data_IF_194970501979
#
_entry.id   IF_194970501979
#
_cell.length_a   1.000
_cell.length_b   1.000
_cell.length_c   1.000
_cell.angle_alpha   90.00
_cell.angle_beta   90.00
_cell.angle_gamma   90.00
#
_symmetry.space_group_name_H-M   'P 1'
#
loop_
_entity.id
_entity.type
_entity.pdbx_description
1 polymer ?
#
# COMPACT_ATOMS: atom_id res chain seq x y z
N UNK A 1 -15.29 -6.37 -0.45
CA UNK A 1 -14.61 -7.19 -1.98
C UNK A 1 -13.60 -7.29 -1.04
N UNK A 2 -12.41 -8.59 -1.01
CA UNK A 2 -11.21 -8.78 -0.45
C UNK A 2 -9.87 -7.93 -1.35
N UNK A 3 -9.47 -7.24 -0.76
CA UNK A 3 -8.14 -6.73 -1.49
C UNK A 3 -7.25 -7.88 -2.28
N UNK A 4 -7.21 -8.97 -1.61
CA UNK A 4 -6.62 -10.06 -2.43
C UNK A 4 -7.56 -10.78 -3.63
N UNK A 5 -8.80 -11.06 -3.28
CA UNK A 5 -9.50 -11.11 -4.51
C UNK A 5 -9.47 -10.39 -5.56
N UNK A 6 -9.69 -8.69 -5.34
CA UNK A 6 -9.51 -7.90 -6.39
C UNK A 6 -8.46 -7.76 -7.06
N UNK A 7 -7.39 -8.03 -6.58
CA UNK A 7 -5.74 -7.62 -6.78
C UNK A 7 -5.11 -8.80 -7.36
N UNK A 8 -5.55 -10.07 -7.21
CA UNK A 8 -5.28 -11.41 -6.92
C UNK A 8 -4.26 -11.74 -6.17
N UNK A 9 -4.53 -12.95 -5.41
CA UNK A 9 -3.99 -14.04 -4.16
C UNK A 9 -2.28 -13.97 -4.75
N UNK A 10 -2.08 -14.75 -5.72
CA UNK A 10 -0.55 -15.06 -5.98
C UNK A 10 0.70 -13.90 -6.51
N UNK A 11 -0.31 -13.03 -6.89
CA UNK A 11 0.83 -11.17 -7.24
C UNK A 11 0.93 -10.70 -6.01
N UNK A 12 -0.30 -10.48 -5.15
CA UNK A 12 0.09 -9.95 -3.66
C UNK A 12 0.95 -10.66 -3.36
N UNK A 13 1.11 -12.38 -2.65
CA UNK A 13 1.86 -12.43 -2.37
C UNK A 13 3.41 -12.80 -2.60
N UNK A 14 3.71 -12.75 -3.97
CA UNK A 14 4.95 -12.68 -4.73
C UNK A 14 5.56 -11.25 -4.22
N UNK A 15 4.29 -9.81 -4.92
CA UNK A 15 5.23 -8.72 -4.21
C UNK A 15 5.71 -8.41 -2.98
N UNK A 16 4.72 -9.16 -1.99
CA UNK A 16 4.81 -9.15 -0.22
C UNK A 16 6.18 -9.96 0.15
N UNK A 17 6.50 -10.87 -0.63
CA UNK A 17 7.65 -11.59 -0.42
C UNK A 17 8.96 -10.81 -0.70
N UNK A 18 8.61 -9.89 -2.13
CA UNK A 18 9.85 -9.42 -2.91
C UNK A 18 9.97 -8.21 -2.01
N UNK A 19 8.72 -7.58 -1.47
CA UNK A 19 8.84 -6.41 -0.40
C UNK A 19 9.69 -6.84 0.90
N UNK A 20 9.20 -7.72 1.46
CA UNK A 20 9.78 -8.35 2.76
C UNK A 20 11.54 -8.19 2.77
N UNK A 21 11.88 -8.84 1.71
CA UNK A 21 12.93 -8.84 1.38
C UNK A 21 13.96 -7.32 1.63
N UNK A 22 13.40 -6.71 0.86
CA UNK A 22 13.65 -5.14 0.75
C UNK A 22 13.62 -4.43 2.61
N UNK A 23 12.38 -4.50 3.18
CA UNK A 23 12.27 -3.72 3.98
C UNK A 23 12.93 -4.19 5.28
N UNK A 24 13.13 -5.78 5.35
CA UNK A 24 14.70 -6.33 6.26
C UNK A 24 16.08 -5.75 6.21
N UNK A 25 16.14 -5.12 5.23
CA UNK A 25 17.25 -4.34 5.00
C UNK A 25 17.93 -3.07 5.27
N UNK A 26 16.47 -2.31 5.70
CA UNK A 26 16.40 -1.09 6.49
C UNK A 26 17.20 -0.80 7.95
N UNK A 27 17.37 -0.18 8.20
CA UNK A 27 17.90 -0.31 9.57
C UNK A 27 17.29 0.38 11.13
N UNK A 28 16.31 1.58 10.41
CA UNK A 28 15.27 1.65 11.15
C UNK A 28 14.61 0.39 11.73
N UNK A 29 13.77 0.52 12.95
CA UNK A 29 13.33 -1.12 13.34
C UNK A 29 11.48 0.00 13.21
N UNK A 30 11.03 1.33 13.78
CA UNK A 30 10.01 1.58 13.22
C UNK A 30 9.78 2.02 11.96
N UNK A 31 10.61 2.08 11.05
CA UNK A 31 10.68 2.07 9.43
C UNK A 31 9.96 1.04 9.00
N UNK A 32 10.25 -0.08 9.60
CA UNK A 32 10.66 -1.68 9.19
C UNK A 32 8.92 -1.84 9.23
N UNK A 33 8.54 -1.62 10.91
CA UNK A 33 7.29 -1.87 11.63
C UNK A 33 5.95 -1.38 10.33
N UNK A 34 6.47 -0.35 10.56
CA UNK A 34 5.24 0.74 9.73
C UNK A 34 5.38 0.28 8.52
N UNK A 35 5.99 -0.12 7.46
CA UNK A 35 5.92 -0.64 6.20
C UNK A 35 5.51 -2.24 6.36
N UNK A 36 6.01 -2.88 7.41
CA UNK A 36 4.98 -4.43 7.35
C UNK A 36 3.53 -4.21 7.60
N UNK A 37 3.20 -3.15 8.77
CA UNK A 37 1.83 -3.33 9.14
C UNK A 37 1.05 -2.35 7.99
N UNK A 38 1.65 -1.54 7.06
CA UNK A 38 0.87 -1.38 5.88
C UNK A 38 0.47 -2.70 5.24
N UNK A 39 1.05 -3.24 4.97
CA UNK A 39 0.80 -4.68 4.11
C UNK A 39 -0.35 -5.33 5.03
N UNK A 40 0.74 -5.62 6.13
CA UNK A 40 -0.34 -6.50 6.63
C UNK A 40 -1.94 -5.91 6.89
N UNK A 41 -2.50 -4.81 7.22
CA UNK A 41 -3.58 -3.86 7.47
C UNK A 41 -4.29 -3.96 5.73
N UNK A 42 -3.49 -4.02 4.52
CA UNK A 42 -3.98 -4.14 3.01
C UNK A 42 -4.23 -5.99 3.02
N UNK A 43 -3.58 -6.99 2.94
CA UNK A 43 -4.02 -7.93 3.01
C UNK A 43 -4.87 -9.07 4.32
N UNK A 44 -5.04 -8.00 5.18
CA UNK A 44 -6.16 -8.17 6.31
C UNK A 44 -7.30 -7.68 5.77
N UNK A 45 -7.79 -6.94 4.63
CA UNK A 45 -8.62 -6.01 4.51
C UNK A 45 -8.93 -4.81 5.26
N UNK A 46 -8.18 -4.67 6.17
CA UNK A 46 -8.39 -3.30 7.27
C UNK A 46 -8.75 -2.04 6.39
N UNK A 47 -7.67 -2.13 5.02
CA UNK A 47 -7.43 -0.79 4.52
C UNK A 47 -7.72 -1.17 2.97
N UNK A 48 -8.50 -0.23 2.42
CA UNK A 48 -8.38 -0.06 0.93
C UNK A 48 -7.44 1.42 0.01
N UNK A 49 -7.43 0.68 -0.64
CA UNK A 49 -6.69 1.99 -1.46
C UNK A 49 -6.91 3.17 -1.93
N UNK A 50 -8.66 2.52 -1.76
CA UNK A 50 -10.04 4.02 -2.18
C UNK A 50 -10.13 4.62 -0.78
N UNK A 51 -9.18 4.39 0.20
CA UNK A 51 -10.03 5.09 1.45
C UNK A 51 -9.06 6.59 1.86
N UNK A 52 -10.36 6.92 2.78
CA UNK A 52 -9.79 8.47 2.54
C UNK A 52 -8.42 8.62 3.66
N UNK A 53 -7.84 9.54 3.16
CA UNK A 53 -6.53 9.86 3.97
C UNK A 53 -6.72 10.11 5.61
N UNK A 54 -7.72 10.73 6.09
CA UNK A 54 -8.37 10.78 7.57
C UNK A 54 -8.48 9.44 8.01
N UNK A 55 -8.94 8.87 7.10
CA UNK A 55 -9.61 7.54 7.94
C UNK A 55 -8.28 6.26 7.45
N UNK A 56 -7.39 6.78 6.82
CA UNK A 56 -5.93 5.52 6.84
C UNK A 56 -4.91 6.65 7.89
N UNK A 57 -4.77 7.98 7.91
CA UNK A 57 -4.10 8.31 9.14
C UNK A 57 -4.49 8.02 10.41
N UNK A 58 -5.72 7.74 10.79
CA UNK A 58 -6.28 7.47 11.42
C UNK A 58 -5.59 5.42 12.27
N UNK A 59 -6.03 4.87 11.43
CA UNK A 59 -5.36 3.68 11.37
C UNK A 59 -4.04 3.27 11.59
N UNK A 60 -3.30 4.39 10.61
CA UNK A 60 -2.01 4.31 10.79
C UNK A 60 -1.70 4.53 12.51
N UNK A 61 -2.34 5.81 13.19
CA UNK A 61 -2.09 6.12 14.65
C UNK A 61 -2.53 4.84 15.19
N UNK A 62 -3.49 4.26 15.20
CA UNK A 62 -3.80 2.99 16.14
C UNK A 62 -2.43 1.81 15.87
N UNK A 63 -1.96 1.87 14.25
CA UNK A 63 -1.08 0.64 14.24
C UNK A 63 0.28 1.18 14.67
N UNK A 64 0.59 2.59 15.46
CA UNK A 64 1.67 3.03 15.63
C UNK A 64 1.50 2.64 17.15
N UNK A 65 0.39 3.32 17.94
CA UNK A 65 0.58 2.48 19.11
C UNK A 65 0.37 0.86 19.11
N UNK A 66 -0.12 0.21 18.52
CA UNK A 66 -0.14 -1.31 18.51
C UNK A 66 1.56 -1.78 18.78
N UNK A 67 1.99 -1.15 17.98
CA UNK A 67 3.86 -1.28 17.41
C UNK A 67 4.55 -0.52 18.96
N UNK A 68 4.44 0.24 19.26
CA UNK A 68 5.67 0.76 20.65
C UNK A 68 4.45 -0.14 22.22
N UNK A 69 3.27 -0.99 21.97
CA UNK A 69 3.41 -1.75 22.64
C UNK A 69 3.86 -2.88 22.64
N UNK A 70 3.67 -3.66 21.27
CA UNK A 70 4.86 -4.63 21.28
C UNK A 70 6.38 -4.59 21.22
N UNK A 71 6.98 -3.32 21.48
CA UNK A 71 8.65 -2.86 21.44
C UNK A 71 9.05 -2.85 22.73
N UNK A 72 7.61 -2.43 23.78
CA UNK A 72 7.92 -1.76 24.95
C UNK A 72 8.03 -3.76 25.54
N UNK A 73 7.01 -4.46 25.05
CA UNK A 73 7.40 -6.01 25.41
C UNK A 73 8.72 -6.98 25.12
N UNK A 74 9.27 -6.41 24.27
CA UNK A 74 10.33 -6.77 23.61
C UNK A 74 11.47 -6.22 24.28
N UNK A 75 11.23 -5.28 24.62
CA UNK A 75 12.65 -3.96 25.31
C UNK A 75 13.36 -3.37 24.04
N UNK A 76 12.67 -2.85 23.21
CA UNK A 76 13.18 -2.56 22.09
C UNK A 76 12.43 -1.12 22.27
N UNK A 77 13.03 0.20 21.72
CA UNK A 77 12.91 1.40 21.69
C UNK A 77 12.11 1.65 20.36
N UNK A 78 10.94 2.72 19.86
CA UNK A 78 10.47 2.96 18.86
C UNK A 78 11.24 4.07 18.39
N UNK A 79 11.92 4.09 17.43
CA UNK A 79 13.21 4.98 16.67
C UNK A 79 12.12 6.03 16.27
N UNK A 80 11.23 6.23 15.65
CA UNK A 80 10.29 6.93 15.17
C UNK A 80 9.06 7.46 15.84
N UNK A 81 8.87 8.96 15.42
CA UNK A 81 7.59 9.49 16.01
C UNK A 81 6.07 8.84 15.38
N UNK A 82 5.25 9.33 15.72
CA UNK A 82 4.00 8.55 14.96
C UNK A 82 3.87 9.41 13.98
N UNK A 83 4.05 10.86 13.71
CA UNK A 83 3.72 11.25 12.45
C UNK A 83 4.87 10.63 11.45
N UNK A 84 5.98 10.58 11.92
CA UNK A 84 6.97 9.57 10.93
C UNK A 84 6.39 8.77 10.36
N UNK A 85 6.00 7.23 11.35
CA UNK A 85 5.60 6.36 11.48
C UNK A 85 3.58 6.43 10.45
N UNK A 86 3.23 7.24 10.10
CA UNK A 86 2.10 7.30 9.70
C UNK A 86 2.61 8.27 8.07
N UNK A 87 3.56 9.15 7.90
CA UNK A 87 4.09 9.17 6.70
C UNK A 87 4.67 7.81 6.03
N UNK A 88 5.57 7.01 7.00
CA UNK A 88 5.92 6.14 6.31
C UNK A 88 5.46 5.26 6.26
N UNK A 89 3.80 4.97 6.61
CA UNK A 89 2.79 4.00 6.41
C UNK A 89 1.82 4.35 4.91
N UNK A 90 1.59 5.76 4.57
CA UNK A 90 1.34 5.80 3.60
C UNK A 90 2.38 5.50 2.24
N UNK A 91 3.76 6.40 2.56
CA UNK A 91 4.50 5.75 1.44
C UNK A 91 4.16 4.24 1.58
N UNK A 92 4.33 3.69 1.94
CA UNK A 92 4.38 1.90 1.79
C UNK A 92 2.57 1.53 1.44
N UNK A 93 1.75 2.34 1.45
CA UNK A 93 0.49 2.14 0.85
C UNK A 93 0.73 2.47 -0.76
N UNK A 94 1.19 4.09 -0.90
CA UNK A 94 2.15 4.21 -2.72
C UNK A 94 2.87 3.19 -3.16
N UNK A 95 3.67 2.47 -2.61
CA UNK A 95 4.20 1.18 -3.21
C UNK A 95 3.43 0.31 -3.54
N UNK A 96 2.57 -0.28 -2.75
CA UNK A 96 1.53 -1.17 -3.08
C UNK A 96 0.90 -1.03 -3.57
N UNK A 97 -0.03 -0.05 -4.12
CA UNK A 97 -0.49 0.56 -5.10
C UNK A 97 -0.15 0.69 -6.29
N UNK A 98 1.22 0.52 -6.46
CA UNK A 98 2.20 0.76 -7.41
C UNK A 98 1.70 -0.59 -7.67
N UNK A 99 2.01 -1.61 -7.19
CA UNK A 99 2.69 -3.21 -7.37
C UNK A 99 1.13 -3.89 -7.45
N UNK A 100 0.59 -3.73 -6.63
CA UNK A 100 -0.45 -4.90 -6.66
C UNK A 100 -1.62 -4.11 -8.00
N UNK A 101 -1.51 -2.71 -8.32
CA UNK A 101 -2.27 -2.17 -9.65
C UNK A 101 -1.69 -3.28 -10.66
N UNK A 102 -2.46 -3.70 -11.76
CA UNK A 102 -2.04 -4.26 -12.59
C UNK A 102 -1.86 -3.30 -13.55
N UNK A 103 -0.61 -3.15 -14.58
CA UNK A 103 -0.30 -1.92 -15.68
C UNK A 103 -0.89 -2.32 -16.82
N UNK A 104 -1.76 -3.63 -17.24
CA UNK A 104 -2.85 -3.81 -18.29
C UNK A 104 -4.24 -2.93 -17.82
N UNK A 105 -4.30 -2.66 -16.78
CA UNK A 105 -5.61 -1.79 -17.13
C UNK A 105 -5.36 -0.55 -17.43
N UNK A 106 -3.95 -0.06 -16.98
CA UNK A 106 -3.31 1.39 -17.60
C UNK A 106 -3.48 1.23 -18.85
N UNK A 107 -3.07 0.19 -19.68
CA UNK A 107 -2.68 -0.16 -21.23
C UNK A 107 -4.25 0.00 -22.06
N UNK A 108 -5.06 -0.73 -21.16
CA UNK A 108 -6.93 -0.94 -21.45
C UNK A 108 -7.20 0.02 -21.63
N UNK A 109 -7.24 1.40 -20.62
CA UNK A 109 -7.94 2.56 -20.68
C UNK A 109 -7.03 3.37 -21.84
N UNK A 110 -5.78 3.54 -22.10
CA UNK A 110 -5.14 4.17 -23.07
C UNK A 110 -5.77 3.53 -24.45
N UNK A 111 -6.01 2.53 -24.84
CA UNK A 111 -6.55 1.59 -25.95
C UNK A 111 -7.82 1.93 -26.00
N UNK A 112 -8.88 2.47 -24.65
CA UNK A 112 -9.83 2.45 -25.08
C UNK A 112 -9.89 4.11 -25.51
N UNK A 113 -9.33 4.98 -24.79
CA UNK A 113 -9.10 6.40 -24.61
C UNK A 113 -8.68 6.84 -26.00
N UNK A 114 -7.81 6.31 -26.88
CA UNK A 114 -7.15 6.02 -28.42
C UNK A 114 -8.04 5.87 -29.32
N UNK A 115 -8.90 4.91 -28.97
CA UNK A 115 -10.09 4.33 -29.62
C UNK A 115 -11.50 5.82 -29.63
N UNK A 116 -11.74 5.82 -28.64
CA UNK A 116 -12.69 6.95 -28.35
C UNK A 116 -12.64 8.70 -29.34
N UNK A 117 -11.11 9.14 -29.13
CA UNK A 117 -10.85 10.20 -29.62
C UNK A 117 -10.57 9.51 -31.18
N UNK A 118 -9.85 8.46 -31.72
CA UNK A 118 -10.04 8.12 -33.03
C UNK A 118 -11.68 8.27 -33.54
N UNK A 119 -12.79 7.40 -32.91
CA UNK A 119 -13.97 7.52 -33.53
C UNK A 119 -14.22 8.79 -33.57
N UNK A 120 -14.05 10.00 -32.51
CA UNK A 120 -14.82 11.22 -32.45
C UNK A 120 -14.24 11.79 -34.07
N UNK A 121 -12.88 11.23 -34.04
CA UNK A 121 -12.14 12.27 -35.55
C UNK A 121 -12.81 11.85 -37.00
N UNK A 122 -13.18 10.59 -36.96
CA UNK A 122 -14.18 9.80 -38.06
C UNK A 122 -15.26 10.73 -38.42
N UNK A 123 -16.06 10.80 -37.01
CA UNK A 123 -17.35 11.87 -37.26
C UNK A 123 -17.38 12.80 -38.05
N UNK A 124 -16.32 13.70 -37.40
CA UNK A 124 -16.29 14.99 -37.10
C UNK A 124 -15.49 15.87 -38.59
N UNK A 125 -14.49 14.44 -39.25
CA UNK A 125 -13.16 14.97 -40.04
C UNK A 125 -13.31 13.92 -41.02
#
# INVERSE_FOLDING_TARGET
>A
MRNLDLYGIEKVNKELHERAVMVDRIASLGEKTARIMAWQCFIQDLINLDDSNERTSNLARIKHGEAVAAFWESGDDMDIDSNQFVSIFFDELGVINKKVTKKSVQIVFYVFVALGLFGLYKIFF
#
